data_IF_097414601193
#
_entry.id   IF_097414601193
#
_cell.length_a   1.000
_cell.length_b   1.000
_cell.length_c   1.000
_cell.angle_alpha   90.00
_cell.angle_beta   90.00
_cell.angle_gamma   90.00
#
_symmetry.space_group_name_H-M   'P 1'
#
loop_
_entity.id
_entity.type
_entity.pdbx_description
1 polymer ?
#
# COMPACT_ATOMS: atom_id res chain seq x y z
N UNK A 1 30.82 0.91 -7.75
CA UNK A 1 30.44 0.01 -6.47
C UNK A 1 29.64 -0.94 -7.75
N UNK A 2 29.67 -2.48 -7.24
CA UNK A 2 29.04 -3.88 -8.04
C UNK A 2 27.71 -3.75 -6.61
N UNK A 3 26.57 -4.27 -7.38
CA UNK A 3 25.25 -5.08 -6.70
C UNK A 3 25.19 -5.33 -5.34
N UNK A 4 26.37 -6.23 -5.44
CA UNK A 4 26.57 -7.24 -4.26
C UNK A 4 27.01 -6.30 -2.95
N UNK A 5 28.08 -5.48 -3.60
CA UNK A 5 29.15 -4.29 -2.64
C UNK A 5 27.88 -2.95 -2.03
N UNK A 6 26.92 -3.02 -3.04
CA UNK A 6 25.41 -1.92 -2.36
C UNK A 6 24.75 -2.04 -1.00
N UNK A 7 24.31 -3.58 -2.05
CA UNK A 7 23.55 -4.50 -0.92
C UNK A 7 24.13 -4.86 0.19
N UNK A 8 25.82 -5.05 0.58
CA UNK A 8 26.30 -4.73 1.88
C UNK A 8 26.16 -3.73 2.21
N UNK A 9 26.09 -2.53 2.20
CA UNK A 9 25.98 -1.44 2.70
C UNK A 9 24.64 -1.16 3.44
N UNK A 10 23.57 -1.37 2.30
CA UNK A 10 22.85 -1.09 2.74
C UNK A 10 22.20 -2.08 4.05
N UNK A 11 22.46 -2.92 4.39
CA UNK A 11 22.36 -4.45 5.37
C UNK A 11 22.84 -3.97 6.48
N UNK A 12 23.75 -2.49 6.37
CA UNK A 12 24.43 -1.85 7.44
C UNK A 12 23.78 -0.83 8.18
N UNK A 13 22.48 -0.57 7.52
CA UNK A 13 21.52 0.64 7.81
C UNK A 13 20.51 0.00 8.60
N UNK A 14 19.85 0.64 9.66
CA UNK A 14 19.33 0.50 10.51
C UNK A 14 17.82 -0.65 9.77
N UNK A 15 16.53 -0.91 10.10
CA UNK A 15 15.78 -1.93 10.04
C UNK A 15 14.98 -0.59 9.14
N UNK A 16 14.47 0.76 9.78
CA UNK A 16 13.61 1.63 9.33
C UNK A 16 14.58 2.45 7.49
N UNK A 17 15.75 2.75 8.09
CA UNK A 17 16.40 3.61 7.14
C UNK A 17 16.33 2.43 5.53
N UNK A 18 16.35 1.21 6.27
CA UNK A 18 16.43 0.17 4.56
C UNK A 18 15.19 -0.20 3.61
N UNK A 19 14.10 -0.05 4.94
CA UNK A 19 12.58 -0.22 4.51
C UNK A 19 12.32 1.19 3.94
N UNK A 20 12.75 2.30 3.65
CA UNK A 20 13.16 3.75 3.30
C UNK A 20 13.47 3.43 1.89
N UNK A 21 14.53 3.39 1.90
CA UNK A 21 15.63 2.84 0.65
C UNK A 21 15.11 1.83 -0.17
N UNK A 22 14.27 0.84 0.28
CA UNK A 22 13.83 -0.45 -0.68
C UNK A 22 12.61 0.42 -1.18
N UNK A 23 12.02 1.34 -0.49
CA UNK A 23 10.40 2.34 -0.86
C UNK A 23 10.96 2.76 -1.53
N UNK A 24 11.89 3.51 -2.18
CA UNK A 24 12.73 4.34 -3.19
C UNK A 24 12.80 3.56 -4.45
N UNK A 25 13.65 2.81 -4.05
CA UNK A 25 14.00 1.65 -5.20
C UNK A 25 12.69 1.01 -5.70
N UNK A 26 11.70 0.89 -5.10
CA UNK A 26 10.73 0.30 -5.96
C UNK A 26 10.59 1.58 -6.85
N UNK A 27 10.10 2.72 -6.13
CA UNK A 27 9.30 2.94 -7.09
C UNK A 27 10.14 3.98 -8.08
N UNK A 28 11.34 4.38 -8.14
CA UNK A 28 11.99 4.19 -8.79
C UNK A 28 12.04 3.15 -10.17
N UNK A 29 11.54 2.16 -9.52
CA UNK A 29 11.07 1.26 -11.06
C UNK A 29 9.59 0.93 -11.71
N UNK A 30 8.73 1.97 -10.83
CA UNK A 30 7.46 1.75 -11.60
C UNK A 30 7.51 3.24 -12.49
N UNK A 31 7.85 3.10 -13.86
CA UNK A 31 8.25 3.51 -14.65
C UNK A 31 7.03 3.59 -15.85
N UNK A 32 5.90 2.81 -15.17
CA UNK A 32 4.46 3.18 -16.37
C UNK A 32 3.30 2.97 -15.00
N UNK A 33 2.27 3.82 -15.23
CA UNK A 33 0.98 3.86 -14.72
C UNK A 33 0.26 3.26 -15.77
N UNK A 34 -0.46 2.18 -15.43
CA UNK A 34 -0.95 1.29 -15.62
C UNK A 34 -2.60 2.33 -16.44
N UNK A 35 -2.76 3.20 -17.01
CA UNK A 35 -3.98 3.94 -17.54
C UNK A 35 -5.34 3.18 -17.49
N UNK A 36 -5.55 1.68 -17.79
CA UNK A 36 -6.47 0.91 -17.44
C UNK A 36 -6.53 0.38 -15.86
N UNK A 37 -5.49 0.36 -15.48
CA UNK A 37 -5.80 0.22 -13.88
C UNK A 37 -6.48 0.95 -13.11
N UNK A 38 -6.46 2.40 -12.95
CA UNK A 38 -6.55 3.75 -12.88
C UNK A 38 -7.45 3.93 -13.16
N UNK A 39 -8.12 3.52 -14.82
CA UNK A 39 -9.73 3.66 -15.60
C UNK A 39 -10.69 2.86 -14.32
N UNK A 40 -10.32 1.41 -14.08
CA UNK A 40 -11.00 0.68 -13.52
C UNK A 40 -11.36 0.74 -12.24
N UNK A 41 -10.16 1.51 -11.50
CA UNK A 41 -10.45 2.06 -10.16
C UNK A 41 -11.13 3.10 -9.80
N UNK A 42 -11.33 3.72 -10.76
CA UNK A 42 -11.98 4.93 -10.51
C UNK A 42 -13.56 4.50 -10.95
N UNK A 43 -14.01 3.26 -11.95
CA UNK A 43 -14.75 3.11 -12.36
C UNK A 43 -15.63 2.08 -10.88
N UNK A 44 -14.73 0.90 -9.88
CA UNK A 44 -15.11 0.51 -8.66
C UNK A 44 -15.36 1.51 -7.76
N UNK A 45 -14.72 2.61 -7.26
CA UNK A 45 -15.01 3.89 -6.52
C UNK A 45 -16.31 4.27 -6.97
N UNK A 46 -16.69 4.46 -8.03
CA UNK A 46 -17.80 5.14 -8.57
C UNK A 46 -19.39 4.04 -7.92
N UNK A 47 -19.07 2.71 -8.54
CA UNK A 47 -19.75 1.90 -8.54
C UNK A 47 -20.37 1.57 -6.67
N UNK A 48 -18.82 1.75 -5.88
CA UNK A 48 -19.21 2.04 -4.38
C UNK A 48 -19.74 2.98 -3.47
N UNK A 49 -19.61 3.96 -4.58
CA UNK A 49 -20.40 5.50 -3.87
C UNK A 49 -21.84 5.02 -4.08
N UNK A 50 -22.49 4.56 -5.78
CA UNK A 50 -23.55 4.32 -6.09
C UNK A 50 -24.08 3.32 -5.12
N UNK A 51 -23.57 2.18 -4.72
CA UNK A 51 -24.14 1.50 -3.50
C UNK A 51 -24.46 1.81 -2.10
N UNK A 52 -23.48 3.29 -1.37
CA UNK A 52 -23.63 3.31 -0.50
C UNK A 52 -25.31 4.16 -0.83
N UNK A 53 -24.86 5.30 -1.83
CA UNK A 53 -26.04 6.06 -1.92
C UNK A 53 -27.62 5.69 -2.09
N UNK A 54 -27.42 4.46 -2.69
CA UNK A 54 -28.86 3.48 -2.75
C UNK A 54 -28.73 2.64 -1.56
N UNK A 55 -28.20 2.55 -0.52
CA UNK A 55 -28.52 2.32 0.69
C UNK A 55 -28.19 0.46 0.37
N UNK A 56 -27.47 0.21 -0.59
CA UNK A 56 -27.58 -1.20 -0.76
C UNK A 56 -26.07 -1.64 -0.09
N UNK A 57 -25.16 -1.28 0.04
CA UNK A 57 -23.69 -1.41 0.92
C UNK A 57 -24.13 -1.72 1.97
N UNK A 58 -23.29 -2.73 2.25
CA UNK A 58 -23.05 -3.35 3.76
C UNK A 58 -21.85 -2.55 4.57
N UNK A 59 -22.53 -1.42 4.83
CA UNK A 59 -21.32 -0.75 5.92
C UNK A 59 -21.21 -1.04 7.39
N UNK A 60 -20.00 -0.78 7.96
CA UNK A 60 -20.02 -0.48 9.91
C UNK A 60 -19.45 0.31 9.78
N UNK A 61 -19.90 1.06 11.36
CA UNK A 61 -19.69 2.08 12.40
C UNK A 61 -18.06 2.54 11.98
N UNK A 62 -17.31 3.88 11.80
CA UNK A 62 -16.30 4.27 11.82
C UNK A 62 -15.23 3.81 12.66
N UNK A 63 -15.62 3.42 13.85
CA UNK A 63 -14.83 2.48 15.37
C UNK A 63 -15.10 1.69 14.78
N UNK A 64 -15.60 0.82 14.33
CA UNK A 64 -15.25 -1.18 13.86
C UNK A 64 -14.11 -1.19 12.54
N UNK A 65 -14.53 0.03 11.74
CA UNK A 65 -13.03 0.22 10.61
C UNK A 65 -12.00 0.05 11.27
N UNK A 66 -11.93 1.35 11.92
CA UNK A 66 -10.69 1.89 12.80
C UNK A 66 -10.15 1.08 12.94
N UNK A 67 -10.69 0.16 13.95
CA UNK A 67 -10.16 -1.39 14.87
C UNK A 67 -9.60 -1.93 13.66
N UNK A 68 -9.92 -2.12 12.91
CA UNK A 68 -9.61 -3.30 11.85
C UNK A 68 -8.47 -3.08 10.68
N UNK A 69 -8.13 -1.86 10.70
CA UNK A 69 -7.17 -1.11 9.87
C UNK A 69 -6.30 -1.51 10.90
N UNK A 70 -6.21 -1.40 12.10
CA UNK A 70 -4.81 -0.86 12.99
C UNK A 70 -4.66 -2.58 12.81
N UNK A 71 -5.67 -3.56 13.39
CA UNK A 71 -5.47 -4.71 13.85
C UNK A 71 -4.64 -5.42 12.62
N UNK A 72 -4.73 -4.93 11.11
CA UNK A 72 -4.23 -5.36 10.06
C UNK A 72 -3.26 -4.60 10.02
N UNK A 73 -2.69 -3.47 10.32
CA UNK A 73 -1.07 -2.86 10.22
C UNK A 73 -0.52 -3.71 11.35
N UNK A 74 -1.24 -3.88 12.05
CA UNK A 74 -0.03 -4.56 13.02
C UNK A 74 0.24 -6.09 12.93
N UNK A 75 -0.38 -6.53 11.97
CA UNK A 75 0.35 -7.89 11.67
C UNK A 75 1.34 -7.66 10.89
N UNK A 76 1.68 -6.89 10.06
CA UNK A 76 3.21 -6.96 9.20
C UNK A 76 4.43 -6.45 9.74
N UNK A 77 4.34 -6.50 11.08
CA UNK A 77 5.59 -6.09 11.84
C UNK A 77 6.22 -6.85 12.81
N UNK A 78 5.92 -8.18 12.73
CA UNK A 78 6.31 -9.53 13.39
C UNK A 78 6.91 -10.28 12.41
N UNK A 79 7.19 -10.17 11.47
CA UNK A 79 7.54 -11.52 10.55
C UNK A 79 9.53 -10.66 9.96
#
# INVERSE_FOLDING_TARGET
MDSRQLLAEALRLSDEERAALAGELIQSLETEVDADAESAWSAEIRARLDRVDAGTAKTVSWAEARRRIHAAAGRGSGA
#
